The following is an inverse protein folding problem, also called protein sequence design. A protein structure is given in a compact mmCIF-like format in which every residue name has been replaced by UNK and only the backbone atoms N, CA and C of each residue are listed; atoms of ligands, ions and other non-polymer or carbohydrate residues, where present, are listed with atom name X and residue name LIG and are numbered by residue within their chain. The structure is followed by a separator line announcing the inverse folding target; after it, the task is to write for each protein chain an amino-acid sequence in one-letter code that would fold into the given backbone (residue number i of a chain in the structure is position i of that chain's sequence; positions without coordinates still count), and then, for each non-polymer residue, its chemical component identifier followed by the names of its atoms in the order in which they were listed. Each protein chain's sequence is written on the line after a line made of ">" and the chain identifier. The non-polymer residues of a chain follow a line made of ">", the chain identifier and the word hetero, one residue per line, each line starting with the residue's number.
data_IF_090774380813
#
_entry.id   IF_090774380813
#
_cell.length_a   1.000
_cell.length_b   1.000
_cell.length_c   1.000
_cell.angle_alpha   90.00
_cell.angle_beta   90.00
_cell.angle_gamma   90.00
#
_symmetry.space_group_name_H-M   'P 1'
#
loop_
_entity.id
_entity.type
_entity.pdbx_description
1 polymer ?
#
# COMPACT_ATOMS: atom_id res chain seq x y z
N UNK A 1 -15.10 -22.97 -34.82
CA UNK A 1 -14.99 -21.86 -34.70
C UNK A 1 -15.16 -22.45 -32.96
N UNK A 2 -13.97 -23.03 -32.55
CA UNK A 2 -13.89 -23.41 -31.30
C UNK A 2 -12.16 -23.90 -30.83
N UNK A 3 -11.94 -22.90 -30.63
CA UNK A 3 -10.14 -23.05 -30.00
C UNK A 3 -9.24 -21.80 -29.40
N UNK A 4 -10.38 -20.74 -29.42
CA UNK A 4 -8.89 -19.24 -29.43
C UNK A 4 -9.61 -18.60 -27.47
N UNK A 5 -10.59 -19.21 -26.96
CA UNK A 5 -11.11 -18.93 -25.71
C UNK A 5 -9.76 -19.66 -24.53
N UNK A 6 -9.18 -20.41 -24.83
CA UNK A 6 -7.87 -21.18 -24.06
C UNK A 6 -6.73 -20.11 -24.36
N UNK A 7 -6.02 -19.79 -25.44
CA UNK A 7 -4.92 -19.11 -26.17
C UNK A 7 -4.93 -17.66 -25.23
N UNK A 8 -6.00 -17.08 -25.01
CA UNK A 8 -6.40 -15.79 -24.22
C UNK A 8 -5.81 -16.13 -22.76
N UNK A 9 -6.43 -17.00 -21.77
CA UNK A 9 -6.79 -16.90 -20.48
C UNK A 9 -5.13 -17.59 -20.26
N UNK A 10 -4.11 -17.55 -20.78
CA UNK A 10 -2.68 -17.96 -20.30
C UNK A 10 -1.45 -16.71 -20.85
N UNK A 11 -2.24 -15.52 -21.52
CA UNK A 11 -1.79 -14.39 -21.94
C UNK A 11 -1.48 -13.77 -20.45
N UNK A 12 -0.70 -12.66 -20.42
CA UNK A 12 -0.31 -11.46 -19.26
C UNK A 12 -1.32 -10.62 -19.60
N UNK A 13 -2.07 -10.20 -18.76
CA UNK A 13 -3.14 -8.77 -18.75
C UNK A 13 -1.95 -7.93 -18.31
N UNK A 14 -2.58 -6.62 -18.75
CA UNK A 14 -2.47 -5.66 -17.83
C UNK A 14 -2.37 -5.28 -16.47
N UNK A 15 -1.66 -5.17 -15.74
CA UNK A 15 -2.63 -4.93 -14.09
C UNK A 15 -2.93 -3.68 -13.60
N UNK A 16 -4.19 -3.78 -13.22
CA UNK A 16 -4.67 -3.19 -12.36
C UNK A 16 -4.17 -3.15 -10.47
N UNK A 17 -4.12 -2.16 -9.76
CA UNK A 17 -3.83 -2.26 -8.66
C UNK A 17 -4.96 -1.33 -7.86
N UNK A 18 -5.32 -1.57 -6.44
CA UNK A 18 -6.31 -1.11 -5.96
C UNK A 18 -5.78 -1.75 -4.28
N UNK A 19 -5.35 -0.49 -3.17
CA UNK A 19 -5.43 -0.62 -2.24
C UNK A 19 -6.54 0.52 -1.76
N UNK A 20 -7.47 -0.50 -0.53
CA UNK A 20 -8.39 0.44 0.17
C UNK A 20 -8.04 0.80 1.36
N UNK A 21 -8.44 2.33 1.39
CA UNK A 21 -8.62 2.46 3.20
C UNK A 21 -10.07 2.48 3.94
N UNK A 22 -10.90 1.84 4.93
CA UNK A 22 -12.06 1.87 5.31
C UNK A 22 -11.76 2.83 6.79
N UNK A 23 -12.54 3.87 6.89
CA UNK A 23 -12.90 4.38 8.01
C UNK A 23 -13.88 4.18 8.74
N UNK A 24 -13.63 3.68 9.94
CA UNK A 24 -14.77 3.24 10.90
C UNK A 24 -15.13 4.21 11.41
N UNK A 25 -14.92 5.64 11.23
CA UNK A 25 -15.82 6.32 12.08
C UNK A 25 -16.76 6.69 10.88
N UNK A 26 -16.60 7.08 10.30
CA UNK A 26 -17.54 7.65 9.31
C UNK A 26 -18.22 6.59 8.08
N UNK A 27 -17.39 5.06 7.86
CA UNK A 27 -17.97 4.53 6.63
C UNK A 27 -17.51 4.89 5.89
N UNK A 28 -16.71 5.48 5.19
CA UNK A 28 -16.16 6.04 4.22
C UNK A 28 -15.06 5.16 3.33
N UNK A 29 -14.95 4.86 2.27
CA UNK A 29 -14.05 4.15 2.01
C UNK A 29 -12.98 4.68 0.57
N UNK A 30 -11.82 5.06 1.28
CA UNK A 30 -10.81 5.19 -0.21
C UNK A 30 -10.23 4.32 -1.04
N UNK A 31 -10.40 4.15 -2.58
CA UNK A 31 -9.80 3.35 -2.96
C UNK A 31 -8.32 3.90 -4.11
N UNK A 32 -7.20 3.28 -3.37
CA UNK A 32 -6.02 3.99 -4.29
C UNK A 32 -5.61 3.38 -5.11
N UNK A 33 -6.38 3.50 -6.59
CA UNK A 33 -5.82 2.28 -7.66
C UNK A 33 -5.25 2.87 -8.87
N UNK A 34 -4.33 2.56 -9.13
CA UNK A 34 -3.57 2.55 -10.05
C UNK A 34 -3.10 1.47 -11.24
N UNK A 35 -2.30 1.03 -12.53
CA UNK A 35 -1.38 0.51 -13.15
C UNK A 35 -0.57 0.57 -12.86
N UNK A 36 -0.12 -0.76 -13.19
CA UNK A 36 1.64 -1.36 -13.18
C UNK A 36 2.83 -0.64 -13.82
N UNK A 37 2.09 0.09 -14.92
CA UNK A 37 3.50 1.52 -15.22
C UNK A 37 3.37 2.65 -14.68
N UNK A 38 2.52 2.65 -13.78
CA UNK A 38 3.01 3.98 -12.64
C UNK A 38 3.58 3.40 -11.35
N UNK A 39 2.91 2.21 -10.92
CA UNK A 39 4.30 2.05 -9.60
C UNK A 39 4.03 0.37 -9.51
N UNK A 40 4.39 -0.14 -8.58
CA UNK A 40 4.35 -1.60 -8.22
C UNK A 40 3.17 -1.96 -6.84
N UNK A 41 3.41 -2.75 -6.40
CA UNK A 41 2.21 -3.55 -5.54
C UNK A 41 2.81 -3.64 -4.41
N UNK A 42 3.97 -3.05 -3.66
CA UNK A 42 5.04 -3.48 -2.76
C UNK A 42 4.71 -2.61 -1.15
N UNK A 43 5.94 -3.07 -0.70
CA UNK A 43 6.01 -2.37 0.82
C UNK A 43 5.74 -0.78 0.64
N UNK A 44 6.53 0.02 -0.10
CA UNK A 44 7.06 1.33 -0.40
C UNK A 44 5.64 2.31 -0.94
N UNK A 45 4.85 1.12 -1.67
CA UNK A 45 3.43 1.48 -2.94
C UNK A 45 2.32 1.65 -1.62
N UNK A 46 2.51 0.70 -0.71
CA UNK A 46 1.56 0.64 0.45
C UNK A 46 2.09 1.89 1.10
N UNK A 47 3.20 1.70 1.50
CA UNK A 47 3.69 3.54 2.29
C UNK A 47 3.41 4.59 1.90
N UNK A 48 3.15 4.70 0.80
CA UNK A 48 3.04 5.91 0.03
C UNK A 48 1.60 6.34 -0.23
N UNK A 49 0.51 5.10 -0.20
CA UNK A 49 -0.91 5.39 0.11
C UNK A 49 -1.14 5.96 1.15
N UNK A 50 -0.55 5.13 2.47
CA UNK A 50 -0.51 5.54 3.55
C UNK A 50 -0.47 7.21 3.59
N UNK A 51 0.98 7.37 3.48
CA UNK A 51 1.27 8.83 3.33
C UNK A 51 0.12 10.10 3.18
N UNK A 52 -0.25 9.21 1.71
CA UNK A 52 -1.05 10.45 1.10
C UNK A 52 -2.68 10.32 1.80
N UNK A 53 -3.05 9.32 2.24
CA UNK A 53 -4.22 8.85 3.56
C UNK A 53 -4.12 9.76 4.66
N UNK A 54 -3.10 9.92 5.16
CA UNK A 54 -2.92 10.46 6.11
C UNK A 54 -2.82 12.15 6.24
N UNK A 55 -2.33 12.89 5.02
CA UNK A 55 -2.52 13.95 4.85
C UNK A 55 -3.84 14.66 4.97
N UNK A 56 -4.67 13.84 4.68
CA UNK A 56 -6.23 13.95 4.74
C UNK A 56 -6.89 14.30 6.54
N UNK A 57 -6.08 13.77 7.10
CA UNK A 57 -6.31 13.14 8.34
C UNK A 57 -5.59 14.30 9.30
N UNK A 58 -6.45 15.60 9.60
CA UNK A 58 -6.09 17.37 9.76
C UNK A 58 -6.37 17.22 11.76
N UNK A 59 -7.39 16.58 11.64
CA UNK A 59 -7.71 16.87 13.52
C UNK A 59 -7.52 15.66 14.39
N UNK A 60 -7.38 14.53 14.05
CA UNK A 60 -6.91 13.03 15.07
C UNK A 60 -5.72 13.20 15.74
N UNK A 61 -5.47 13.12 16.96
CA UNK A 61 -4.38 12.67 17.91
C UNK A 61 -3.75 11.38 17.33
N UNK A 62 -4.82 10.74 17.65
CA UNK A 62 -4.15 9.14 17.52
C UNK A 62 -4.77 8.65 16.72
N UNK A 63 -4.27 7.59 16.02
CA UNK A 63 -4.39 6.82 14.60
C UNK A 63 -4.40 5.40 14.96
N UNK A 64 -5.41 4.85 14.44
CA UNK A 64 -5.58 3.58 14.72
C UNK A 64 -5.41 2.24 13.14
N UNK A 65 -4.31 2.13 13.05
CA UNK A 65 -4.76 1.22 12.03
C UNK A 65 -4.92 -0.32 12.07
N UNK A 66 -6.00 -1.08 10.92
CA UNK A 66 -5.84 -2.55 10.62
C UNK A 66 -5.00 -2.89 9.94
N UNK A 67 -4.61 -4.17 9.50
CA UNK A 67 -3.96 -4.53 8.29
C UNK A 67 -3.95 -5.62 8.44
N UNK A 68 -4.17 -6.77 7.30
CA UNK A 68 -3.54 -7.99 7.31
C UNK A 68 -1.85 -8.30 7.74
N UNK A 69 -1.58 -9.38 7.70
CA UNK A 69 -0.18 -9.74 8.54
C UNK A 69 0.81 -9.71 6.89
N UNK A 70 0.29 -9.35 5.71
CA UNK A 70 1.60 -9.89 4.64
C UNK A 70 2.75 -8.47 4.88
N UNK A 71 3.95 -9.82 5.30
CA UNK A 71 5.06 -9.38 5.09
C UNK A 71 5.93 -8.38 3.84
N UNK A 72 5.30 -9.03 2.93
CA UNK A 72 5.56 -8.46 1.81
C UNK A 72 5.13 -6.56 1.44
N UNK A 73 3.89 -6.60 2.30
CA UNK A 73 3.24 -4.98 1.92
C UNK A 73 3.00 -4.39 3.53
N UNK A 74 2.14 -5.31 4.62
CA UNK A 74 1.98 -4.63 5.53
C UNK A 74 2.54 -4.52 7.11
N UNK A 75 3.41 -5.45 7.08
CA UNK A 75 4.19 -5.80 8.01
C UNK A 75 5.89 -6.40 7.82
N UNK A 76 5.93 -4.82 7.56
CA UNK A 76 7.85 -4.67 7.20
C UNK A 76 7.95 -3.49 7.78
N UNK A 77 9.38 -3.10 7.86
CA UNK A 77 10.16 -1.99 8.09
C UNK A 77 9.78 -0.82 7.40
N UNK A 78 9.63 -0.90 6.00
CA UNK A 78 9.11 -0.08 4.90
C UNK A 78 8.20 0.61 5.63
N UNK A 79 6.86 0.00 5.94
CA UNK A 79 5.52 0.20 6.26
C UNK A 79 5.78 0.97 7.59
N UNK A 80 6.62 0.67 8.76
CA UNK A 80 6.55 0.91 10.54
C UNK A 80 7.44 2.40 10.43
N UNK A 81 8.76 2.53 9.12
CA UNK A 81 9.03 4.04 9.17
C UNK A 81 8.13 4.82 8.60
N UNK A 82 6.98 4.49 7.77
CA UNK A 82 6.43 5.42 7.15
C UNK A 82 5.41 5.93 8.04
N UNK A 83 4.76 5.18 9.08
CA UNK A 83 4.00 5.65 10.21
C UNK A 83 5.02 6.12 11.53
N UNK A 84 6.39 6.23 11.60
CA UNK A 84 7.56 6.85 12.18
C UNK A 84 7.65 8.12 11.79
N UNK A 85 7.44 8.04 10.05
CA UNK A 85 7.29 9.39 9.62
C UNK A 85 6.17 10.41 10.14
N UNK A 86 5.18 9.95 9.83
CA UNK A 86 4.16 10.41 10.04
C UNK A 86 3.62 11.12 11.39
N UNK A 87 4.36 10.76 12.29
CA UNK A 87 3.70 10.87 13.72
C UNK A 87 4.91 12.24 14.19
N UNK A 88 6.30 12.40 13.43
CA UNK A 88 6.97 13.24 13.70
C UNK A 88 6.77 14.57 12.55
N UNK A 89 5.60 13.98 11.23
CA UNK A 89 5.46 15.72 10.61
C UNK A 89 4.76 16.99 11.44
N UNK A 90 5.28 18.20 11.14
CA UNK A 90 4.87 19.28 11.71
C UNK A 90 3.41 19.50 10.99
N UNK A 91 3.11 19.02 9.97
CA UNK A 91 1.86 19.33 9.43
C UNK A 91 0.91 18.64 9.66
N UNK A 92 0.75 17.55 10.97
CA UNK A 92 -0.22 16.80 11.25
C UNK A 92 -0.36 17.14 12.58
N UNK A 93 -1.85 16.23 13.36
CA UNK A 93 -1.95 16.63 14.42
C UNK A 93 -1.28 15.44 15.25
N UNK A 94 -1.07 14.38 14.67
CA UNK A 94 -0.55 12.62 15.03
C UNK A 94 0.73 12.79 16.14
N UNK A 95 -0.13 12.61 17.16
CA UNK A 95 0.95 12.39 18.08
C UNK A 95 1.23 10.61 18.71
N UNK A 96 0.37 9.96 18.06
CA UNK A 96 0.39 8.30 18.63
C UNK A 96 -0.11 7.57 17.05
N UNK A 97 0.73 6.70 16.71
CA UNK A 97 -0.17 5.35 15.84
C UNK A 97 -0.10 4.25 16.49
N UNK A 98 -1.07 3.52 16.27
CA UNK A 98 -0.93 2.50 16.27
C UNK A 98 -1.16 1.48 15.48
N UNK A 99 -0.50 0.81 14.64
CA UNK A 99 -0.73 -0.58 13.90
C UNK A 99 -1.10 -1.64 13.85
N UNK A 100 -2.30 -2.27 13.75
CA UNK A 100 -2.36 -3.75 14.60
C UNK A 100 -3.06 -4.58 13.33
N UNK A 101 -2.44 -5.68 13.36
CA UNK A 101 -1.84 -6.58 12.56
C UNK A 101 -2.94 -7.73 12.64
N UNK A 102 -4.22 -7.97 11.86
CA UNK A 102 -4.91 -9.22 11.95
C UNK A 102 -4.44 -10.49 11.99
N UNK A 103 -5.40 -11.63 13.15
CA UNK A 103 -4.40 -12.80 12.92
C UNK A 103 -5.36 -13.69 11.39
N UNK A 104 -4.72 -14.11 10.75
CA UNK A 104 -4.67 -15.27 9.51
C UNK A 104 -6.07 -16.12 9.94
N UNK A 105 -7.39 -16.05 9.64
CA UNK A 105 -8.49 -17.01 9.58
C UNK A 105 -9.59 -16.46 10.66
N UNK A 106 -9.23 -15.06 11.16
CA UNK A 106 -10.39 -14.40 12.46
C UNK A 106 -10.86 -13.63 12.06
N UNK A 107 -10.06 -12.74 11.05
CA UNK A 107 -10.21 -11.26 10.81
C UNK A 107 -11.18 -11.17 9.19
N UNK A 108 -12.21 -10.80 9.34
CA UNK A 108 -13.15 -9.93 8.53
C UNK A 108 -13.00 -8.29 9.06
N UNK A 109 -11.87 -7.51 8.11
CA UNK A 109 -11.95 -6.43 7.18
C UNK A 109 -13.25 -5.92 6.77
N UNK A 110 -13.81 -4.57 7.29
CA UNK A 110 -14.17 -4.01 6.44
C UNK A 110 -14.10 -4.15 4.65
N UNK A 111 -12.43 -3.87 4.63
CA UNK A 111 -11.88 -3.59 3.15
C UNK A 111 -12.64 -5.22 2.74
N UNK A 112 -12.73 -6.38 2.74
CA UNK A 112 -12.76 -7.54 2.46
C UNK A 112 -14.16 -7.61 2.01
N UNK A 113 -15.14 -6.87 2.54
CA UNK A 113 -16.37 -6.49 1.80
C UNK A 113 -16.28 -5.66 0.53
N UNK A 114 -15.85 -4.94 1.09
CA UNK A 114 -15.38 -3.71 0.16
C UNK A 114 -14.67 -4.22 -1.37
N UNK A 115 -13.81 -5.41 -1.25
CA UNK A 115 -13.04 -5.57 -2.21
C UNK A 115 -13.93 -6.50 -3.13
N UNK A 116 -14.97 -7.64 -2.26
CA UNK A 116 -15.76 -8.62 -2.79
C UNK A 116 -16.91 -8.18 -3.48
N UNK A 117 -16.75 -6.64 -3.02
CA UNK A 117 -18.54 -6.41 -3.99
C UNK A 117 -17.52 -5.77 -5.14
N UNK A 118 -16.63 -5.09 -5.48
CA UNK A 118 -15.32 -4.31 -6.28
C UNK A 118 -15.44 -5.73 -7.22
N UNK A 119 -14.66 -7.07 -6.83
CA UNK A 119 -14.52 -8.12 -7.59
C UNK A 119 -15.85 -8.64 -7.84
N UNK A 120 -16.85 -8.49 -7.32
CA UNK A 120 -18.67 -9.30 -7.99
C UNK A 120 -19.05 -8.15 -8.92
N UNK A 121 -18.30 -6.81 -8.96
CA UNK A 121 -18.99 -6.16 -10.27
C UNK A 121 -17.92 -6.49 -11.70
N UNK A 122 -16.89 -6.67 -10.96
CA UNK A 122 -15.97 -6.92 -12.45
C UNK A 122 -15.93 -7.89 -13.10
N UNK A 123 -16.62 -8.78 -12.48
CA UNK A 123 -16.64 -10.45 -12.70
C UNK A 123 -18.20 -10.07 -13.46
N UNK A 124 -18.81 -9.43 -13.38
CA UNK A 124 -20.09 -9.06 -13.65
C UNK A 124 -19.77 -8.15 -15.24
N UNK A 125 -18.93 -7.56 -15.53
CA UNK A 125 -18.79 -6.68 -16.57
C UNK A 125 -18.15 -7.52 -17.27
N UNK A 126 -18.63 -6.98 -18.78
CA UNK A 126 -17.33 -7.70 -19.89
C UNK A 126 -16.79 -6.91 -21.20
N UNK A 127 -16.70 -5.58 -20.38
CA UNK A 127 -16.00 -4.19 -21.05
C UNK A 127 -14.46 -3.22 -20.41
N UNK A 128 -14.34 -4.16 -19.50
CA UNK A 128 -12.80 -4.16 -19.12
C UNK A 128 -11.82 -4.16 -19.65
N UNK A 129 -11.57 -3.29 -20.24
CA UNK A 129 -10.46 -2.82 -21.23
C UNK A 129 -8.78 -2.32 -20.92
N UNK A 130 -9.46 -0.84 -19.95
CA UNK A 130 -7.89 -0.09 -20.05
C UNK A 130 -8.24 0.61 -18.50
N UNK A 131 -7.40 0.54 -17.67
CA UNK A 131 -7.09 0.86 -16.33
C UNK A 131 -8.79 2.15 -15.93
N UNK A 132 -8.24 2.94 -17.11
CA UNK A 132 -9.75 4.01 -16.95
C UNK A 132 -10.77 3.47 -16.50
N UNK A 133 -11.38 2.52 -16.68
CA UNK A 133 -12.65 1.65 -16.69
C UNK A 133 -13.00 0.46 -15.48
N UNK A 134 -11.97 0.39 -14.90
CA UNK A 134 -11.57 -0.09 -13.94
C UNK A 134 -11.72 1.34 -12.58
N UNK A 135 -11.42 2.03 -12.76
CA UNK A 135 -11.68 3.27 -12.22
C UNK A 135 -12.67 3.71 -11.60
N UNK A 136 -13.68 3.72 -13.22
CA UNK A 136 -14.75 4.46 -13.13
C UNK A 136 -16.28 3.17 -12.62
N UNK A 137 -15.70 1.54 -12.57
CA UNK A 137 -16.09 0.42 -12.02
C UNK A 137 -16.24 0.71 -10.76
N UNK A 138 -15.15 0.47 -10.26
CA UNK A 138 -14.81 1.06 -8.57
C UNK A 138 -15.55 2.18 -7.77
N UNK A 139 -15.57 3.39 -8.68
CA UNK A 139 -16.68 4.21 -8.27
C UNK A 139 -17.57 4.31 -8.11
N UNK A 140 -18.81 3.40 -9.11
CA UNK A 140 -19.97 2.88 -9.32
C UNK A 140 -20.07 2.12 -8.78
N UNK A 141 -19.39 1.28 -8.02
CA UNK A 141 -19.71 0.02 -7.35
C UNK A 141 -20.83 -0.24 -6.40
N UNK A 142 -20.93 1.14 -5.73
CA UNK A 142 -22.14 1.39 -4.49
C UNK A 142 -22.81 2.50 -4.65
N UNK A 143 -23.78 2.32 -4.70
CA UNK A 143 -25.16 3.62 -5.03
C UNK A 143 -25.25 4.48 -3.69
N UNK A 144 -24.85 3.55 -2.31
CA UNK A 144 -24.87 4.69 -1.43
C UNK A 144 -23.42 4.19 -0.63
N UNK A 145 -23.31 5.90 -0.41
CA UNK A 145 -21.55 6.06 -0.14
C UNK A 145 -20.82 5.04 -1.05
N UNK A 146 -20.40 5.90 -2.26
CA UNK A 146 -19.69 5.32 -3.19
C UNK A 146 -18.25 5.46 -2.24
N UNK A 147 -17.10 4.70 -3.57
CA UNK A 147 -16.12 4.80 -2.97
C UNK A 147 -15.31 5.74 -3.64
N UNK A 148 -14.56 6.56 -3.00
CA UNK A 148 -13.72 7.72 -2.99
C UNK A 148 -12.68 7.03 -4.09
N UNK A 149 -12.71 7.38 -5.44
CA UNK A 149 -11.59 6.40 -5.83
C UNK A 149 -10.45 7.46 -6.09
N UNK A 150 -9.51 7.13 -5.94
CA UNK A 150 -7.82 8.40 -5.87
C UNK A 150 -7.27 7.53 -6.98
N UNK A 151 -6.87 8.20 -8.02
CA UNK A 151 -6.18 7.89 -9.35
C UNK A 151 -5.03 7.70 -8.76
N UNK A 152 -3.59 7.66 -8.62
CA UNK A 152 -2.51 7.56 -8.08
C UNK A 152 -1.99 7.56 -9.04
N UNK A 153 -0.66 8.68 -8.78
CA UNK A 153 -0.06 9.47 -10.18
C UNK A 153 1.38 8.97 -9.91
N UNK A 154 2.69 8.86 -10.62
CA UNK A 154 3.58 8.63 -10.26
C UNK A 154 4.15 9.10 -9.14
N UNK A 155 4.55 10.49 -8.49
CA UNK A 155 4.71 11.46 -8.14
C UNK A 155 4.10 11.11 -6.30
N UNK A 156 3.20 10.26 -6.49
CA UNK A 156 2.88 10.02 -5.18
C UNK A 156 3.70 9.07 -4.52
N UNK A 157 4.52 8.44 -5.18
CA UNK A 157 5.31 7.27 -4.87
C UNK A 157 6.60 7.51 -4.19
N UNK A 158 6.83 7.88 -2.99
CA UNK A 158 8.37 8.19 -1.85
C UNK A 158 8.87 6.71 -1.94
N UNK A 159 9.96 7.05 -2.08
CA UNK A 159 10.87 5.79 -1.07
C UNK A 159 11.49 6.10 0.07
N UNK A 160 11.08 4.95 0.95
CA UNK A 160 11.23 4.79 2.12
C UNK A 160 13.49 4.69 2.56
N UNK A 161 13.95 4.68 1.38
CA UNK A 161 15.14 4.11 1.35
C UNK A 161 15.98 5.29 2.09
N UNK A 162 16.13 6.31 2.48
CA UNK A 162 16.44 7.49 3.02
C UNK A 162 16.40 7.47 4.77
N UNK A 163 14.85 6.74 4.87
CA UNK A 163 14.48 6.73 6.72
C UNK A 163 15.26 5.25 6.94
N UNK A 164 15.23 4.11 6.09
CA UNK A 164 16.21 2.94 6.48
C UNK A 164 17.52 3.51 6.50
N UNK A 165 18.35 4.49 5.80
CA UNK A 165 19.48 4.73 5.97
C UNK A 165 19.71 5.49 7.23
N UNK A 166 19.08 5.85 7.72
CA UNK A 166 19.17 6.65 8.70
C UNK A 166 18.52 5.80 10.06
N UNK A 167 18.09 4.85 10.04
CA UNK A 167 17.54 4.38 11.44
C UNK A 167 18.95 2.86 11.11
N UNK A 168 18.28 2.04 11.99
CA UNK A 168 18.92 0.65 12.06
C UNK A 168 18.25 -0.95 12.76
N UNK A 169 17.54 -1.35 11.97
CA UNK A 169 16.32 -2.40 12.42
C UNK A 169 17.03 -3.50 12.75
N UNK A 170 17.11 -2.95 13.99
CA UNK A 170 17.50 -4.30 15.25
C UNK A 170 16.57 -5.59 15.12
N UNK A 171 17.37 -6.48 15.17
CA UNK A 171 16.88 -7.60 15.22
C UNK A 171 16.85 -8.41 16.81
N UNK A 172 17.18 -7.18 17.81
CA UNK A 172 17.26 -7.08 19.36
C UNK A 172 16.88 -6.64 20.07
N UNK A 173 15.19 -6.70 21.13
CA UNK A 173 14.72 -5.27 21.88
C UNK A 173 15.97 -4.52 22.53
N UNK A 174 15.59 -3.41 23.18
CA UNK A 174 16.25 -3.41 24.53
C UNK A 174 16.93 -3.41 25.64
N UNK A 175 16.10 -4.59 25.97
CA UNK A 175 16.94 -6.04 26.78
C UNK A 175 17.05 -7.35 26.42
N UNK A 176 18.04 -7.20 24.90
CA UNK A 176 18.54 -8.31 24.45
C UNK A 176 17.80 -9.45 23.86
N UNK A 177 16.47 -9.58 23.77
CA UNK A 177 15.32 -10.40 22.93
C UNK A 177 15.54 -10.52 21.86
N UNK A 178 15.24 -11.75 21.05
CA UNK A 178 15.02 -11.71 19.52
C UNK A 178 13.89 -11.10 18.91
N UNK A 179 13.72 -10.34 18.31
CA UNK A 179 12.57 -9.97 17.93
C UNK A 179 12.42 -10.42 16.40
N UNK A 180 10.83 -11.11 16.07
CA UNK A 180 10.27 -11.80 15.16
C UNK A 180 9.07 -10.70 14.59
N UNK A 181 9.62 -10.21 13.28
CA UNK A 181 8.17 -9.96 12.97
C UNK A 181 6.98 -10.44 12.24
N UNK A 182 7.33 -11.66 11.92
CA UNK A 182 6.72 -12.37 11.61
C UNK A 182 5.02 -13.07 12.92
N UNK A 183 5.81 -12.49 14.36
CA UNK A 183 4.99 -12.63 15.54
C UNK A 183 4.93 -11.73 16.28
N UNK A 184 4.91 -10.31 15.27
CA UNK A 184 4.63 -8.58 15.94
C UNK A 184 2.84 -8.73 15.11
N UNK A 185 1.80 -8.52 16.43
CA UNK A 185 0.73 -8.13 16.03
C UNK A 185 0.25 -6.46 15.82
N UNK A 186 0.94 -6.08 16.68
CA UNK A 186 0.92 -4.77 17.49
C UNK A 186 2.25 -3.49 17.37
N UNK A 187 2.42 -2.63 16.53
CA UNK A 187 3.26 -1.46 16.43
C UNK A 187 2.92 -0.62 17.06
N UNK A 188 3.28 0.42 17.96
CA UNK A 188 3.49 1.99 18.23
C UNK A 188 4.34 2.74 18.24
N UNK A 189 3.94 4.07 17.58
CA UNK A 189 4.86 4.96 17.53
C UNK A 189 4.26 6.42 18.29
N UNK A 190 5.18 6.87 18.66
CA UNK A 190 4.47 7.94 19.73
C UNK A 190 5.54 9.39 19.72
N UNK A 191 5.47 10.62 19.25
CA UNK A 191 6.07 11.69 18.52
C UNK A 191 6.89 12.39 19.42
N UNK A 192 6.54 11.94 20.84
CA UNK A 192 7.61 12.42 21.65
C UNK A 192 8.83 11.43 22.11
N UNK A 193 8.46 10.01 21.02
CA UNK A 193 9.78 8.47 21.25
C UNK A 193 10.38 8.75 19.63
N UNK A 194 11.26 9.61 19.46
CA UNK A 194 11.73 9.03 18.36
C UNK A 194 12.82 8.42 18.11
N UNK A 195 13.16 7.28 17.32
CA UNK A 195 13.58 6.01 16.43
C UNK A 195 13.26 5.25 18.15
N UNK A 196 12.07 5.11 18.41
CA UNK A 196 11.33 3.97 19.02
C UNK A 196 10.27 3.18 17.92
N UNK A 197 10.51 1.47 18.25
CA UNK A 197 9.22 1.25 18.15
C UNK A 197 9.24 0.62 19.27
N UNK A 198 7.88 0.49 19.76
CA UNK A 198 7.19 -0.11 20.58
C UNK A 198 6.28 -1.38 20.08
N UNK A 199 6.28 -2.01 20.25
CA UNK A 199 5.86 -3.54 19.51
C UNK A 199 5.16 -4.37 20.53
N UNK A 200 4.30 -5.34 20.46
CA UNK A 200 3.26 -6.67 20.98
C UNK A 200 3.15 -7.66 20.09
N UNK A 201 3.27 -8.46 20.68
CA UNK A 201 2.79 -9.73 19.95
C UNK A 201 1.80 -10.74 20.26
N UNK A 202 0.71 -9.56 20.73
CA UNK A 202 -0.76 -9.85 21.55
C UNK A 202 -1.44 -8.76 20.85
N UNK A 203 -2.85 -8.79 20.62
CA UNK A 203 -4.10 -7.51 20.64
C UNK A 203 -4.32 -7.16 21.69
N UNK A 204 -3.86 -7.68 23.13
CA UNK A 204 -4.44 -7.50 24.42
C UNK A 204 -4.22 -6.40 24.81
N UNK A 205 -4.77 -5.59 25.41
CA UNK A 205 -4.59 -3.61 26.10
C UNK A 205 -3.60 -4.42 26.97
N UNK A 206 -3.57 -4.97 27.80
CA UNK A 206 -2.77 -5.43 28.94
C UNK A 206 -1.29 -5.99 29.13
N UNK A 207 -1.48 -6.16 28.04
CA UNK A 207 0.00 -7.02 27.42
C UNK A 207 1.74 -5.82 27.12
N UNK A 208 2.56 -5.84 28.01
CA UNK A 208 3.63 -4.85 28.12
C UNK A 208 3.79 -4.43 26.54
N UNK A 209 4.17 -3.17 26.19
CA UNK A 209 5.38 -3.04 24.83
C UNK A 209 6.35 -3.94 25.27
N UNK A 210 7.04 -4.56 24.08
CA UNK A 210 8.76 -5.04 23.88
C UNK A 210 8.90 -3.18 23.06
N UNK A 211 10.22 -3.10 23.39
CA UNK A 211 10.98 -1.67 22.48
C UNK A 211 12.05 -2.12 21.57
N UNK A 212 12.35 -1.74 20.70
CA UNK A 212 13.09 -1.38 19.55
C UNK A 212 13.87 -0.25 19.53
N UNK A 213 14.91 -0.01 19.87
CA UNK A 213 15.36 1.23 19.33
C UNK A 213 15.99 1.58 17.84
N UNK A 214 15.63 2.10 16.63
CA UNK A 214 15.81 2.34 15.42
C UNK A 214 17.22 3.58 15.74
N UNK A 215 17.95 3.98 16.65
CA UNK A 215 18.83 4.94 16.65
C UNK A 215 19.86 4.23 15.27
N UNK A 216 20.66 5.28 14.68
CA UNK A 216 21.48 5.27 13.29
C UNK A 216 22.75 4.37 14.62
N UNK A 217 23.36 3.17 14.00
CA UNK A 217 24.49 2.58 14.43
C UNK A 217 25.73 3.79 14.86
N UNK A 218 25.82 4.46 13.93
CA UNK A 218 27.31 5.53 14.44
C UNK A 218 26.49 6.96 13.55
N UNK A 219 27.10 8.04 14.08
CA UNK A 219 27.13 9.34 13.70
C UNK A 219 25.21 9.72 14.52
N UNK A 220 25.25 11.10 14.73
CA UNK A 220 24.04 11.59 15.38
C UNK A 220 23.14 11.50 14.64
N UNK A 221 21.90 11.28 15.49
CA UNK A 221 20.88 11.09 15.03
C UNK A 221 20.17 11.85 14.06
N UNK A 222 19.59 12.21 13.14
CA UNK A 222 18.82 13.26 12.40
C UNK A 222 17.80 13.49 12.94
N UNK A 223 17.13 14.78 12.69
CA UNK A 223 15.98 15.30 13.20
C UNK A 223 15.04 14.58 12.04
N UNK A 224 14.16 13.61 12.40
CA UNK A 224 13.37 12.29 11.63
C UNK A 224 12.48 13.40 10.26
N UNK A 225 11.81 14.11 11.33
CA UNK A 225 11.21 15.31 10.19
C UNK A 225 12.00 15.47 9.31
N UNK A 226 13.28 16.10 9.47
CA UNK A 226 13.84 16.65 8.36
C UNK A 226 14.41 15.71 7.33
N UNK A 227 14.47 14.33 7.69
CA UNK A 227 14.70 13.40 6.51
C UNK A 227 13.59 13.17 5.40
N UNK A 228 14.18 13.65 4.19
CA UNK A 228 13.42 13.88 2.95
C UNK A 228 13.05 12.55 2.42
N UNK A 229 11.90 12.39 1.71
CA UNK A 229 11.10 11.41 1.01
C UNK A 229 11.19 11.52 -0.19
N UNK A 230 12.33 10.97 -1.13
CA UNK A 230 12.64 11.26 -2.78
C UNK A 230 11.72 10.30 -3.54
N UNK A 231 11.44 10.66 -4.42
CA UNK A 231 10.59 9.90 -5.20
C UNK A 231 10.72 8.73 -5.21
N UNK A 232 9.97 7.57 -5.48
CA UNK A 232 9.75 5.97 -5.53
C UNK A 232 10.51 5.50 -6.93
N UNK A 233 9.68 6.65 -8.14
CA UNK A 233 9.98 6.21 -9.24
C UNK A 233 10.54 7.44 -10.44
N UNK A 234 11.44 7.55 -11.24
CA UNK A 234 12.33 8.73 -11.62
C UNK A 234 11.57 9.03 -13.47
N UNK A 235 11.14 7.51 -13.58
CA UNK A 235 10.45 7.46 -15.04
C UNK A 235 9.46 6.43 -14.80
N UNK A 236 8.13 6.53 -15.99
CA UNK A 236 7.47 5.15 -16.21
C UNK A 236 7.65 3.82 -15.94
N UNK A 237 7.48 3.14 -15.56
CA UNK A 237 7.61 1.65 -15.31
C UNK A 237 7.68 0.63 -16.91
N UNK A 238 8.95 0.09 -17.14
CA UNK A 238 8.53 -0.51 -18.26
C UNK A 238 7.65 -2.09 -18.12
N UNK A 239 6.99 -2.67 -18.55
CA UNK A 239 7.01 -4.08 -18.30
C UNK A 239 7.36 -4.73 -19.25
N UNK A 240 7.87 -5.62 -19.34
CA UNK A 240 8.28 -7.30 -19.75
C UNK A 240 8.15 -7.05 -21.33
N UNK A 241 8.92 -7.55 -21.79
CA UNK A 241 9.00 -7.81 -23.39
C UNK A 241 7.64 -8.83 -24.02
N UNK A 242 8.13 -9.84 -23.34
CA UNK A 242 6.81 -11.25 -23.28
C UNK A 242 6.00 -11.18 -23.11
N UNK A 243 5.46 -9.97 -21.59
CA UNK A 243 4.23 -9.39 -21.54
C UNK A 243 3.47 -8.40 -22.46
N UNK A 244 4.54 -7.56 -23.13
CA UNK A 244 4.01 -6.58 -24.05
C UNK A 244 3.26 -7.56 -25.42
N UNK A 245 4.55 -8.64 -25.79
CA UNK A 245 3.74 -9.47 -26.90
C UNK A 245 2.46 -10.64 -26.70
N UNK A 246 2.11 -10.62 -25.27
CA UNK A 246 0.85 -11.29 -24.69
C UNK A 246 -0.16 -10.40 -25.30
N UNK A 247 -0.13 -9.13 -24.76
CA UNK A 247 -0.85 -7.86 -24.93
C UNK A 247 -0.90 -7.47 -26.72
N UNK A 248 -0.01 -7.64 -27.73
CA UNK A 248 -0.37 -7.66 -28.71
C UNK A 248 -0.56 -8.30 -29.21
N UNK A 249 -1.19 -9.87 -28.99
CA UNK A 249 -1.57 -10.90 -29.22
C UNK A 249 -3.14 -10.62 -28.88
N UNK A 250 -3.37 -10.32 -27.98
CA UNK A 250 -5.14 -10.20 -27.36
C UNK A 250 -5.55 -8.45 -27.49
N UNK A 251 -4.88 -7.58 -28.42
CA UNK A 251 -5.46 -6.68 -29.26
C UNK A 251 -6.71 -7.09 -30.27
N UNK A 252 -6.60 -8.30 -30.64
CA UNK A 252 -8.07 -8.53 -31.61
C UNK A 252 -8.83 -8.91 -30.92
N UNK A 253 -9.17 -9.19 -29.30
CA UNK A 253 -10.39 -9.23 -28.81
C UNK A 253 -10.62 -7.63 -27.77
N UNK A 254 -9.77 -6.73 -28.28
CA UNK A 254 -10.04 -5.19 -27.76
C UNK A 254 -10.68 -4.45 -28.95
N UNK A 255 -11.55 -3.51 -28.61
CA UNK A 255 -12.11 -2.60 -29.17
C UNK A 255 -10.92 -1.50 -30.30
N UNK A 256 -11.18 -1.44 -31.29
CA UNK A 256 -9.51 -0.71 -31.88
C UNK A 256 -9.39 0.84 -31.31
N UNK A 257 -10.41 1.14 -30.68
CA UNK A 257 -10.39 2.34 -30.32
C UNK A 257 -9.65 2.66 -29.15
N UNK A 258 -8.90 1.51 -28.17
CA UNK A 258 -8.32 1.04 -27.65
C UNK A 258 -6.81 0.78 -27.79
N UNK A 259 -6.72 0.34 -28.51
CA UNK A 259 -5.35 -0.29 -29.46
C UNK A 259 -4.21 0.68 -29.08
N UNK A 260 -4.26 1.98 -29.14
CA UNK A 260 -3.00 3.05 -29.03
C UNK A 260 -2.65 2.65 -27.59
N UNK A 261 -3.56 2.70 -26.58
CA UNK A 261 -3.30 2.67 -24.62
C UNK A 261 -1.72 1.13 -25.06
N UNK A 262 -2.20 0.32 -25.19
CA UNK A 262 -1.02 -0.80 -25.34
C UNK A 262 0.44 -0.81 -26.24
N UNK A 263 -0.16 -0.10 -27.10
CA UNK A 263 0.88 -0.25 -28.63
C UNK A 263 2.09 0.82 -27.95
N UNK A 264 1.54 1.93 -26.88
CA UNK A 264 1.99 2.89 -26.40
C UNK A 264 3.29 2.66 -25.09
N UNK A 265 2.79 1.21 -24.75
CA UNK A 265 3.61 0.78 -23.45
C UNK A 265 5.21 0.19 -23.67
N UNK A 266 5.65 1.11 -22.78
CA UNK A 266 7.46 0.98 -22.91
C UNK A 266 7.90 -0.05 -22.20
N UNK A 267 8.99 -0.76 -23.37
CA UNK A 267 9.96 -1.94 -22.65
C UNK A 267 10.76 -1.81 -22.11
N UNK A 268 11.31 -2.93 -21.09
CA UNK A 268 12.92 -3.15 -20.55
C UNK A 268 13.47 -3.57 -21.82
N UNK A 269 14.54 -2.61 -22.55
CA UNK A 269 15.51 -2.53 -23.33
C UNK A 269 16.36 -3.39 -22.52
#
# INVERSE_FOLDING_TARGET
>A
MSSDSGSAYDKRNMHVYNLGFHNFHNENAKMYALDETIASRGSQEVASCILKYIRDITTQKHVIAYSDACSGQNRNINTALIWLKIVHLSDNNVETVDHKFMVSGHSFLPNDRDFGLIETKIKNTNYLYIPEHYYNLIESCKKRNPFLVVQMAQKDFISTKQLKESTNNRKKTTNGEAVSWLKIQWIRFLKNAPYKMFYKTSLDDNSEFKVIDLSPKRGRPRIFENIDLLPLYTSIRPITEEKREDMMNLLPYIPPIFHKHFISLNTNK
#
